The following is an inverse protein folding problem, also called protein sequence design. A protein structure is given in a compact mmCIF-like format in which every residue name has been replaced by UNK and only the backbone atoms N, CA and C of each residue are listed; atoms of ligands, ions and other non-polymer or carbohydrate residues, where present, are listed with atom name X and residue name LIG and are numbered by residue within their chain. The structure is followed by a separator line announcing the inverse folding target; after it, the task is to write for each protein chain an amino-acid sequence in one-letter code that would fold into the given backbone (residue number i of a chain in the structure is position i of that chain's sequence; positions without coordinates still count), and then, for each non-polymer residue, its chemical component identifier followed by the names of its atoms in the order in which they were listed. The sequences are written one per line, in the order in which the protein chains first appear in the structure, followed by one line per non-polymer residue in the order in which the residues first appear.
data_IF_164249211778
#
_entry.id   IF_164249211778
#
_cell.length_a   1.000
_cell.length_b   1.000
_cell.length_c   1.000
_cell.angle_alpha   90.00
_cell.angle_beta   90.00
_cell.angle_gamma   90.00
#
_symmetry.space_group_name_H-M   'P 1'
#
loop_
_entity.id
_entity.type
_entity.pdbx_description
1 polymer ?
#
# COMPACT_ATOMS: atom_id res chain seq x y z
N UNK A 1 -11.82 -12.58 8.72
CA UNK A 1 -11.87 -11.50 7.60
C UNK A 1 -10.71 -10.37 7.80
N UNK A 2 -10.72 -9.89 8.67
CA UNK A 2 -9.04 -9.13 8.84
C UNK A 2 -7.52 -9.70 8.22
N UNK A 3 -7.62 -11.17 7.99
CA UNK A 3 -6.08 -11.42 6.96
C UNK A 3 -6.55 -11.85 5.91
N UNK A 4 -7.40 -11.64 5.41
CA UNK A 4 -7.51 -11.93 4.30
C UNK A 4 -7.95 -10.39 3.30
N UNK A 5 -8.05 -9.78 4.00
CA UNK A 5 -7.99 -7.92 3.91
C UNK A 5 -6.67 -7.58 4.33
N UNK A 6 -6.01 -8.18 5.36
CA UNK A 6 -4.20 -7.53 5.01
C UNK A 6 -3.48 -8.33 4.04
N UNK A 7 -3.65 -9.46 3.63
CA UNK A 7 -2.63 -10.11 2.93
C UNK A 7 -3.33 -9.40 1.91
N UNK A 8 -4.68 -9.02 1.34
CA UNK A 8 -5.27 -8.08 -0.51
C UNK A 8 -4.70 -6.49 -0.20
N UNK A 9 -3.95 -6.14 0.96
CA UNK A 9 -3.22 -5.11 1.32
C UNK A 9 -2.17 -5.03 0.94
N UNK A 10 -1.40 -6.16 1.54
CA UNK A 10 -0.24 -6.23 1.17
C UNK A 10 -0.08 -6.54 -0.34
N UNK A 11 -0.41 -7.17 -1.17
CA UNK A 11 -0.59 -7.79 -2.73
C UNK A 11 -0.86 -6.20 -3.25
N UNK A 12 -1.48 -5.60 -2.89
CA UNK A 12 -2.04 -4.42 -3.45
C UNK A 12 -1.03 -3.54 -3.49
N UNK A 13 0.05 -3.01 -1.81
CA UNK A 13 1.12 -2.68 -2.00
C UNK A 13 2.43 -2.78 -3.08
N UNK A 14 2.48 -3.75 -2.83
CA UNK A 14 3.45 -4.66 -3.49
C UNK A 14 2.80 -4.41 -5.53
N UNK A 15 2.09 -4.51 -6.13
CA UNK A 15 1.33 -4.01 -7.01
C UNK A 15 1.77 -2.41 -7.37
N UNK A 16 1.11 -1.56 -6.35
CA UNK A 16 1.61 -0.09 -6.31
C UNK A 16 2.73 -0.02 -6.28
N UNK A 17 4.07 -0.79 -5.78
CA UNK A 17 5.49 -0.12 -5.34
C UNK A 17 6.39 -0.47 -6.49
N UNK A 18 5.49 -1.73 -8.06
CA UNK A 18 5.98 -1.09 -9.38
C UNK A 18 5.55 -0.54 -9.87
N UNK A 19 4.74 0.33 -10.09
CA UNK A 19 4.13 1.70 -10.65
C UNK A 19 4.85 3.16 -9.75
N UNK A 20 5.01 2.75 -8.56
CA UNK A 20 6.01 4.28 -7.95
C UNK A 20 6.76 4.78 -9.05
N UNK A 21 7.34 4.20 -10.38
CA UNK A 21 8.29 4.65 -11.09
C UNK A 21 7.54 5.92 -11.79
N UNK A 22 5.98 6.12 -11.72
CA UNK A 22 5.57 6.99 -12.78
C UNK A 22 5.44 8.30 -11.55
N UNK A 23 6.31 9.15 -11.50
CA UNK A 23 6.00 10.48 -10.21
C UNK A 23 4.64 10.75 -10.31
N UNK A 24 4.44 11.37 -11.61
CA UNK A 24 2.33 11.70 -11.75
C UNK A 24 1.84 10.98 -10.70
N UNK A 25 1.90 9.91 -10.91
CA UNK A 25 0.75 9.06 -10.20
C UNK A 25 1.28 9.21 -8.76
N UNK A 26 1.67 9.43 -8.14
CA UNK A 26 2.68 9.72 -7.11
C UNK A 26 1.99 10.57 -6.19
N UNK A 27 1.71 11.72 -7.22
CA UNK A 27 0.91 13.28 -7.06
C UNK A 27 -0.30 13.27 -6.79
N UNK A 28 -0.55 12.04 -7.49
CA UNK A 28 -2.41 11.90 -7.81
C UNK A 28 -2.79 10.91 -6.42
N UNK A 29 -2.02 10.27 -6.55
CA UNK A 29 -2.66 9.41 -5.45
C UNK A 29 -2.34 8.97 -4.02
N UNK A 30 -2.93 8.74 -3.05
CA UNK A 30 -2.49 8.71 -1.19
C UNK A 30 -1.48 7.89 -1.35
N UNK A 31 -1.41 6.52 -2.04
CA UNK A 31 -1.37 4.90 -1.79
C UNK A 31 0.22 5.20 -1.97
N UNK A 32 0.88 5.87 -2.92
CA UNK A 32 2.46 5.27 -2.77
C UNK A 32 3.19 5.88 -1.56
N UNK A 33 2.54 7.13 -0.81
CA UNK A 33 3.06 7.74 0.43
C UNK A 33 2.27 6.47 1.64
N UNK A 34 1.66 6.31 1.79
CA UNK A 34 1.26 5.82 2.67
C UNK A 34 1.96 4.03 2.78
N UNK A 35 2.36 3.58 1.42
CA UNK A 35 3.23 2.65 1.97
C UNK A 35 4.69 2.65 1.71
N UNK A 36 5.38 4.08 1.49
CA UNK A 36 6.52 3.96 1.72
C UNK A 36 6.41 4.39 3.82
N UNK A 37 5.36 4.93 4.24
CA UNK A 37 5.28 5.17 5.52
C UNK A 37 5.23 3.74 6.02
N UNK A 38 4.32 3.03 5.40
CA UNK A 38 4.20 1.72 5.95
C UNK A 38 5.92 0.94 5.89
N UNK A 39 6.23 0.47 4.99
CA UNK A 39 7.08 0.35 4.71
C UNK A 39 8.56 0.35 5.80
N UNK A 40 8.43 2.74 5.66
CA UNK A 40 8.99 2.58 6.60
C UNK A 40 8.97 2.17 8.40
N UNK A 41 7.71 2.28 8.87
CA UNK A 41 7.57 1.35 9.76
C UNK A 41 8.29 0.35 10.04
N UNK A 42 8.31 -0.83 9.33
CA UNK A 42 8.60 -1.97 9.52
C UNK A 42 10.06 -1.99 9.15
N UNK A 43 10.50 -1.19 8.84
CA UNK A 43 12.25 -1.07 8.56
C UNK A 43 12.28 -0.49 9.81
N UNK A 44 11.82 0.73 10.30
CA UNK A 44 12.06 1.08 11.96
C UNK A 44 11.56 0.05 12.99
N UNK A 45 11.07 -0.70 12.53
CA UNK A 45 10.38 -1.55 13.61
C UNK A 45 11.81 -2.51 14.40
N UNK A 46 12.71 -3.12 13.83
CA UNK A 46 13.64 -3.86 14.26
C UNK A 46 14.44 -2.89 15.08
N UNK A 47 14.93 -1.92 14.67
CA UNK A 47 15.79 -0.92 15.30
C UNK A 47 15.07 -0.24 16.64
N UNK A 48 14.09 0.04 16.73
CA UNK A 48 13.25 0.56 18.08
C UNK A 48 12.66 -0.94 18.95
N UNK A 49 12.60 -2.00 18.34
CA UNK A 49 12.35 -3.06 19.50
C UNK A 49 13.82 -3.40 19.87
N UNK A 50 14.47 -3.18 19.47
CA UNK A 50 16.36 -3.54 19.82
C UNK A 50 16.39 -2.11 20.80
N UNK A 51 16.53 -1.34 20.47
CA UNK A 51 15.92 -0.13 21.58
C UNK A 51 15.31 -0.03 22.68
N UNK A 52 14.10 -0.73 22.58
CA UNK A 52 13.21 -1.14 23.58
C UNK A 52 13.85 -1.87 25.06
N UNK A 53 14.51 -3.10 24.21
CA UNK A 53 14.55 -3.96 24.54
C UNK A 53 15.94 -3.56 25.71
N UNK A 54 16.65 -3.13 24.98
CA UNK A 54 18.24 -2.37 25.77
C UNK A 54 17.80 -1.59 26.64
N UNK A 55 16.59 -0.52 26.32
CA UNK A 55 16.88 0.24 27.14
C UNK A 55 16.16 -0.13 28.73
N UNK A 56 14.81 -1.21 28.10
CA UNK A 56 14.53 -2.32 29.74
C UNK A 56 15.35 -2.70 30.47
N UNK A 57 16.40 -3.13 29.54
CA UNK A 57 17.77 -3.83 30.13
C UNK A 57 18.67 -3.13 30.93
N UNK A 58 19.39 -1.94 30.33
CA UNK A 58 19.83 -0.98 31.22
C UNK A 58 19.39 0.07 32.06
N UNK A 59 18.27 0.48 31.99
CA UNK A 59 17.62 1.47 33.06
C UNK A 59 16.48 1.19 33.99
N UNK A 60 15.79 0.19 33.78
CA UNK A 60 14.59 -0.03 34.21
C UNK A 60 14.68 -1.24 35.41
N UNK A 61 15.84 -2.52 35.07
CA UNK A 61 15.92 -3.42 35.72
C UNK A 61 14.90 -4.55 35.48
N UNK A 62 14.80 -5.57 36.31
CA UNK A 62 14.00 -6.70 36.02
C UNK A 62 12.78 -6.56 37.29
N UNK A 63 11.70 -5.76 36.89
CA UNK A 63 10.44 -5.23 37.60
C UNK A 63 9.32 -5.62 36.67
N UNK A 64 8.32 -6.93 37.27
CA UNK A 64 7.01 -7.33 36.37
C UNK A 64 6.06 -6.18 35.91
N UNK A 65 6.16 -4.73 36.18
CA UNK A 65 5.54 -3.52 35.93
C UNK A 65 6.52 -3.15 34.82
N UNK A 66 7.76 -3.08 34.64
CA UNK A 66 8.64 -2.62 33.63
C UNK A 66 8.94 -3.50 32.44
N UNK A 67 8.73 -4.57 33.01
CA UNK A 67 8.65 -5.97 31.68
C UNK A 67 7.00 -5.45 31.09
N UNK A 68 5.77 -4.95 31.77
CA UNK A 68 4.35 -5.23 31.11
C UNK A 68 4.92 -3.72 30.11
N UNK A 69 4.82 -2.93 30.31
CA UNK A 69 5.09 -1.26 29.85
C UNK A 69 6.12 -1.47 28.81
N UNK A 70 7.22 -2.30 28.62
CA UNK A 70 8.44 -2.73 27.42
C UNK A 70 7.02 -3.37 26.61
N UNK A 71 6.38 -4.76 27.01
CA UNK A 71 5.56 -5.69 26.47
C UNK A 71 4.33 -5.08 25.14
N UNK A 72 3.55 -4.17 26.30
CA UNK A 72 2.96 -2.94 25.47
C UNK A 72 3.32 -2.14 24.43
N UNK A 73 4.34 -1.80 24.52
CA UNK A 73 5.41 -0.66 23.34
C UNK A 73 5.86 -1.99 22.47
N UNK A 74 6.14 -2.97 22.23
CA UNK A 74 6.27 -3.95 21.15
C UNK A 74 4.98 -4.04 20.19
N UNK A 75 4.05 -4.74 21.43
CA UNK A 75 2.70 -4.57 21.05
C UNK A 75 2.24 -3.46 19.71
N UNK A 76 2.44 -2.31 20.65
CA UNK A 76 1.70 -0.51 19.91
C UNK A 76 2.74 -0.61 18.71
N UNK A 77 4.10 -0.74 18.50
CA UNK A 77 5.13 -0.79 17.66
C UNK A 77 4.78 -2.03 16.61
N UNK A 78 4.62 -3.31 16.43
CA UNK A 78 3.67 -3.87 15.90
C UNK A 78 2.76 -3.94 15.32
N UNK A 79 1.58 -3.09 15.78
CA UNK A 79 0.25 -2.40 15.32
C UNK A 79 0.87 -1.53 13.96
N UNK A 80 1.51 -0.27 13.84
CA UNK A 80 1.39 0.54 13.26
C UNK A 80 1.49 -0.04 11.94
N UNK A 81 2.84 -0.58 10.97
CA UNK A 81 2.62 -1.18 9.90
C UNK A 81 1.31 -2.17 9.63
N UNK A 82 0.68 -3.46 10.43
CA UNK A 82 -0.55 -3.64 10.36
C UNK A 82 -1.82 -2.83 9.93
N UNK A 83 -1.80 -1.66 10.54
CA UNK A 83 -2.63 -0.40 10.30
C UNK A 83 -2.55 -0.25 8.87
N UNK A 84 -1.40 0.20 8.20
CA UNK A 84 -1.18 0.50 7.41
C UNK A 84 -1.85 -0.28 5.94
N UNK A 85 -1.16 -1.45 6.57
CA UNK A 85 -1.88 -3.07 5.14
C UNK A 85 -3.36 -2.72 5.39
N UNK A 86 -4.12 -2.79 6.40
CA UNK A 86 -5.13 -3.07 6.99
C UNK A 86 -5.86 -2.21 6.26
N UNK A 87 -5.70 -0.83 6.40
CA UNK A 87 -6.02 0.61 5.25
C UNK A 87 -6.20 0.12 3.97
N UNK A 88 -5.14 0.22 3.20
CA UNK A 88 -4.64 -0.14 1.97
C UNK A 88 -5.25 -1.65 1.58
N UNK A 89 -5.98 -2.93 2.42
CA UNK A 89 -6.54 -3.72 2.10
C UNK A 89 -7.93 -3.12 1.66
N UNK A 90 -8.58 -1.96 2.48
CA UNK A 90 -9.70 -1.50 2.56
C UNK A 90 -9.83 -0.52 1.14
N UNK A 91 -9.10 0.19 0.84
CA UNK A 91 -9.05 1.16 -0.35
C UNK A 91 -8.96 0.03 -1.08
N UNK A 92 -8.15 -0.95 -1.62
CA UNK A 92 -8.20 -1.76 -2.97
C UNK A 92 -9.33 -2.49 -3.04
N UNK A 93 -10.35 -2.70 -2.18
CA UNK A 93 -12.07 -3.20 -2.36
C UNK A 93 -13.17 -1.71 -2.71
N UNK A 94 -12.45 -0.84 -2.15
CA UNK A 94 -13.51 0.51 -2.52
C UNK A 94 -13.64 0.89 -4.36
N UNK A 95 -14.97 0.73 -4.07
CA UNK A 95 -15.25 1.23 -5.91
C UNK A 95 -14.60 2.63 -6.23
N UNK A 96 -14.72 2.67 -7.13
CA UNK A 96 -13.76 3.75 -8.16
C UNK A 96 -15.01 5.10 -8.00
N UNK A 97 -14.53 6.63 -7.79
CA UNK A 97 -14.98 7.82 -7.81
C UNK A 97 -15.55 7.91 -8.85
N UNK A 98 -16.72 8.65 -9.63
CA UNK A 98 -16.58 9.05 -10.85
C UNK A 98 -15.22 9.76 -11.26
N UNK A 99 -14.96 10.94 -11.10
CA UNK A 99 -13.71 11.21 -11.40
C UNK A 99 -12.54 9.84 -11.89
N UNK A 100 -12.37 9.03 -11.12
CA UNK A 100 -11.05 7.73 -11.20
C UNK A 100 -11.61 7.00 -12.15
N UNK A 101 -13.04 6.96 -12.43
CA UNK A 101 -13.47 6.43 -13.38
C UNK A 101 -13.68 6.36 -14.92
N UNK A 102 -13.72 7.49 -14.95
CA UNK A 102 -13.54 8.32 -16.33
C UNK A 102 -11.93 8.44 -16.57
N UNK A 103 -10.81 8.46 -15.91
CA UNK A 103 -9.76 7.88 -16.09
C UNK A 103 -9.29 6.67 -16.09
N UNK A 104 -10.07 5.56 -15.80
CA UNK A 104 -9.91 3.97 -15.94
C UNK A 104 -10.53 4.03 -17.26
N UNK A 105 -11.44 4.20 -17.72
CA UNK A 105 -11.93 4.26 -19.22
C UNK A 105 -11.03 4.20 -19.95
N UNK A 106 -10.54 5.82 -20.14
CA UNK A 106 -9.49 6.43 -20.58
C UNK A 106 -8.35 5.18 -21.19
N UNK A 107 -7.98 5.31 -19.73
CA UNK A 107 -6.49 3.85 -19.50
C UNK A 107 -7.24 2.33 -20.44
N UNK A 108 -8.28 2.18 -20.23
CA UNK A 108 -8.68 0.96 -20.68
C UNK A 108 -9.03 0.82 -22.07
N UNK A 109 -9.50 1.90 -22.49
CA UNK A 109 -9.24 2.01 -24.16
C UNK A 109 -8.05 2.29 -24.76
N UNK A 110 -7.22 2.74 -24.36
CA UNK A 110 -5.98 2.97 -24.62
C UNK A 110 -5.19 1.75 -24.76
N UNK A 111 -5.26 0.61 -23.68
CA UNK A 111 -4.20 -0.35 -23.44
C UNK A 111 -5.24 -1.33 -24.62
N UNK A 112 -6.84 -1.26 -24.49
CA UNK A 112 -7.29 -2.37 -25.77
C UNK A 112 -6.86 -2.32 -26.95
N UNK A 113 -6.23 -1.14 -27.26
CA UNK A 113 -5.50 -0.94 -28.42
C UNK A 113 -4.53 -1.60 -28.72
N UNK A 114 -3.82 -2.30 -27.81
CA UNK A 114 -2.62 -2.95 -27.78
C UNK A 114 -2.47 -4.26 -27.12
N UNK A 115 -3.73 -4.24 -26.63
CA UNK A 115 -3.90 -6.08 -25.38
C UNK A 115 -5.55 -6.34 -25.26
N UNK A 116 -5.94 -7.42 -25.80
CA UNK A 116 -7.35 -7.90 -25.63
C UNK A 116 -7.25 -7.95 -24.08
N UNK A 117 -8.24 -6.92 -23.42
CA UNK A 117 -8.10 -7.24 -21.65
C UNK A 117 -9.48 -7.87 -21.41
N UNK A 118 -9.56 -8.13 -20.75
CA UNK A 118 -11.46 -8.93 -19.66
C UNK A 118 -12.52 -8.20 -19.69
N UNK A 119 -13.59 -8.63 -19.96
CA UNK A 119 -14.75 -7.73 -19.94
C UNK A 119 -14.76 -6.61 -19.03
N UNK A 120 -15.02 -5.21 -18.73
CA UNK A 120 -14.94 -4.73 -18.13
C UNK A 120 -16.05 -4.48 -16.58
N UNK A 121 -15.52 -4.69 -15.58
CA UNK A 121 -16.83 -5.54 -14.16
C UNK A 121 -16.99 -4.16 -13.96
N UNK A 122 -18.66 -4.31 -13.43
CA UNK A 122 -19.68 -3.48 -13.29
C UNK A 122 -19.23 -2.54 -12.74
N UNK A 123 -18.64 -2.56 -11.64
CA UNK A 123 -17.80 -1.78 -10.57
C UNK A 123 -15.93 -1.93 -10.01
N UNK A 124 -15.62 -1.52 -11.08
CA UNK A 124 -13.84 -0.96 -11.12
C UNK A 124 -13.79 -0.35 -9.57
N UNK A 125 -13.04 -1.59 -8.95
CA UNK A 125 -12.35 -1.18 -7.68
C UNK A 125 -10.76 -0.44 -8.37
N UNK A 126 -10.25 0.12 -6.99
CA UNK A 126 -8.97 0.37 -6.55
C UNK A 126 -8.08 -0.56 -7.12
N UNK A 127 -8.37 -1.62 -6.96
CA UNK A 127 -7.30 -3.16 -7.17
C UNK A 127 -7.40 -3.20 -8.76
N UNK A 128 -8.82 -3.14 -9.22
CA UNK A 128 -9.04 -3.31 -10.71
C UNK A 128 -8.07 -2.33 -11.51
N UNK A 129 -7.85 -1.12 -11.20
CA UNK A 129 -7.24 0.27 -11.71
C UNK A 129 -5.49 -0.06 -11.61
N UNK A 130 -5.05 -0.58 -10.36
CA UNK A 130 -3.65 -0.63 -10.19
C UNK A 130 -3.44 -2.05 -11.25
N UNK A 131 -4.22 -2.91 -11.66
CA UNK A 131 -3.62 -4.59 -12.51
C UNK A 131 -4.04 -3.76 -13.88
N UNK A 132 -4.95 -2.68 -13.89
CA UNK A 132 -5.16 -2.23 -15.89
C UNK A 132 -3.27 -1.31 -15.75
N UNK A 133 -3.55 -0.30 -14.94
CA UNK A 133 -1.99 1.01 -14.95
C UNK A 133 -0.98 -0.26 -14.88
N UNK A 134 -0.61 -1.37 -14.41
CA UNK A 134 0.03 -2.28 -14.45
C UNK A 134 0.40 -2.83 -16.33
N UNK A 135 -0.31 -3.20 -16.67
CA UNK A 135 -0.52 -3.20 -18.04
C UNK A 135 0.00 -2.25 -18.79
N UNK A 136 -0.68 -1.22 -18.74
CA UNK A 136 -0.41 -0.16 -18.83
C UNK A 136 0.99 0.21 -19.12
N UNK A 137 1.71 0.54 -17.84
CA UNK A 137 3.12 0.60 -17.65
C UNK A 137 3.93 0.00 -18.66
N UNK A 138 2.98 -1.84 -18.96
CA UNK A 138 4.83 -1.82 -19.76
C UNK A 138 4.24 -2.10 -21.03
N UNK A 139 3.16 -1.64 -21.88
CA UNK A 139 2.60 -1.45 -23.37
C UNK A 139 2.77 0.13 -23.51
N UNK A 140 2.36 1.14 -22.75
CA UNK A 140 2.19 2.65 -22.85
C UNK A 140 3.64 3.32 -22.97
N UNK A 141 3.83 3.93 -23.98
CA UNK A 141 5.62 4.72 -24.03
C UNK A 141 5.31 5.89 -22.68
N UNK A 142 6.67 6.77 -22.43
CA UNK A 142 6.28 7.51 -20.94
C UNK A 142 5.83 8.75 -21.74
N UNK A 143 5.58 9.31 -23.13
CA UNK A 143 4.69 9.98 -23.14
C UNK A 143 3.21 9.90 -22.81
N UNK A 144 2.84 9.05 -23.01
CA UNK A 144 1.07 9.04 -22.35
C UNK A 144 1.31 9.26 -21.05
N UNK A 145 2.29 9.31 -20.13
CA UNK A 145 2.46 9.43 -18.63
C UNK A 145 2.68 10.96 -18.32
N UNK A 146 3.16 11.57 -19.67
CA UNK A 146 3.63 12.71 -19.39
C UNK A 146 2.16 13.55 -19.98
N UNK A 147 1.25 12.84 -20.97
CA UNK A 147 0.08 13.65 -21.23
C UNK A 147 -0.93 13.65 -20.51
N UNK A 148 -0.93 13.13 -19.51
CA UNK A 148 -2.11 12.63 -17.90
C UNK A 148 -1.68 13.35 -16.97
#
# INVERSE_FOLDING_TARGET
MLFKTIKLGISYADAWSKLSRLKKLNMIFPEPRIIKATRFAQQLLMPLLLFTLGWQYFMLGYSITSFASTLLTIIFLCSLPLQGFYWLGKRAQKPLNSATLTWYEKIYQQVSLYEALPPMPDKPTFHHLVMLLQRAEKRLDTSFWEDI
#
